data_IF_412310093224
#
_entry.id   IF_412310093224
#
_cell.length_a   1.000
_cell.length_b   1.000
_cell.length_c   1.000
_cell.angle_alpha   90.00
_cell.angle_beta   90.00
_cell.angle_gamma   90.00
#
_symmetry.space_group_name_H-M   'P 1'
#
loop_
_entity.id
_entity.type
_entity.pdbx_description
1 polymer ?
#
# COMPACT_ATOMS: atom_id res chain seq x y z
N UNK A 1 1.05 -16.24 -17.16
CA UNK A 1 0.99 -16.02 -16.22
C UNK A 1 2.52 -14.75 -15.39
N UNK A 2 2.13 -13.67 -14.93
CA UNK A 2 3.16 -12.99 -14.55
C UNK A 2 2.86 -12.46 -13.08
N UNK A 3 3.79 -12.16 -11.69
CA UNK A 3 3.70 -11.95 -10.54
C UNK A 3 4.18 -10.34 -10.60
N UNK A 4 3.58 -9.72 -10.28
CA UNK A 4 3.85 -8.07 -9.67
C UNK A 4 4.39 -8.24 -8.54
N UNK A 5 4.91 -7.88 -8.04
CA UNK A 5 5.58 -7.53 -6.32
C UNK A 5 5.17 -6.10 -6.19
N UNK A 6 4.46 -6.03 -5.49
CA UNK A 6 4.10 -4.74 -4.44
C UNK A 6 4.47 -4.50 -2.97
N UNK A 7 4.67 -3.31 -2.94
CA UNK A 7 5.24 -2.94 -1.36
C UNK A 7 4.33 -1.83 -1.07
N UNK A 8 3.79 -1.85 0.37
CA UNK A 8 2.91 -0.84 0.44
C UNK A 8 3.77 -0.46 2.37
N UNK A 9 4.00 0.74 2.31
CA UNK A 9 4.49 1.72 3.41
C UNK A 9 3.83 2.19 4.63
N UNK A 10 3.20 1.82 5.49
CA UNK A 10 2.73 2.81 6.14
C UNK A 10 3.70 3.67 6.84
N UNK A 11 3.36 5.54 6.68
CA UNK A 11 3.62 6.45 7.14
C UNK A 11 3.35 7.05 8.23
N UNK A 12 3.76 7.25 9.24
CA UNK A 12 2.91 7.99 10.64
C UNK A 12 2.65 9.72 10.09
N UNK A 13 1.76 10.54 10.81
CA UNK A 13 1.97 11.62 10.23
C UNK A 13 3.00 12.57 10.99
N UNK A 14 4.29 11.92 11.24
CA UNK A 14 5.32 13.11 11.11
C UNK A 14 6.07 12.27 9.80
N UNK A 15 5.59 11.55 9.03
CA UNK A 15 6.38 10.79 8.03
C UNK A 15 7.29 9.92 8.25
N UNK A 16 7.26 9.04 9.79
CA UNK A 16 8.44 8.15 9.87
C UNK A 16 7.52 6.82 9.39
N UNK A 17 8.23 5.84 8.85
CA UNK A 17 7.93 4.29 8.29
C UNK A 17 7.55 3.90 9.59
N UNK A 18 6.44 3.00 9.85
CA UNK A 18 5.78 2.41 10.64
C UNK A 18 6.23 0.56 10.02
N UNK A 19 5.79 0.26 9.17
CA UNK A 19 5.22 -0.92 8.75
C UNK A 19 5.55 -1.26 7.10
N UNK A 20 5.87 -2.13 6.52
CA UNK A 20 6.06 -2.38 5.37
C UNK A 20 5.35 -4.24 5.42
N UNK A 21 4.39 -3.70 4.22
CA UNK A 21 4.13 -5.23 4.14
C UNK A 21 4.01 -5.43 2.27
N UNK A 22 4.55 -6.61 1.73
CA UNK A 22 5.22 -6.83 0.63
C UNK A 22 4.15 -8.33 0.15
N UNK A 23 3.74 -7.96 -0.78
CA UNK A 23 2.32 -8.56 -1.74
C UNK A 23 2.79 -9.36 -2.98
N UNK A 24 2.80 -10.39 -3.69
CA UNK A 24 2.41 -10.75 -4.82
C UNK A 24 1.03 -10.77 -5.56
N UNK A 25 1.28 -10.27 -6.61
CA UNK A 25 0.19 -10.20 -7.72
C UNK A 25 0.05 -11.20 -8.73
N UNK A 26 -0.43 -12.38 -8.81
CA UNK A 26 -0.54 -12.94 -10.07
C UNK A 26 -1.50 -12.00 -11.09
N UNK A 27 -0.84 -11.66 -12.17
CA UNK A 27 -1.99 -11.35 -12.85
C UNK A 27 -1.65 -12.45 -14.34
N UNK A 28 -2.71 -12.57 -14.90
CA UNK A 28 -2.73 -12.98 -16.35
C UNK A 28 -2.21 -11.92 -17.47
N UNK A 29 -1.38 -11.50 -18.12
CA UNK A 29 -0.97 -10.92 -18.89
C UNK A 29 -1.46 -11.48 -20.48
N UNK A 30 -2.34 -12.04 -20.45
CA UNK A 30 -3.06 -12.06 -21.66
C UNK A 30 -4.40 -11.43 -21.91
N UNK A 31 -4.78 -10.74 -20.87
CA UNK A 31 -5.72 -10.06 -20.47
C UNK A 31 -5.41 -8.80 -20.93
N UNK A 32 -6.47 -8.23 -21.50
CA UNK A 32 -6.19 -6.67 -21.75
C UNK A 32 -6.12 -5.68 -20.67
N UNK A 33 -6.81 -5.79 -19.18
CA UNK A 33 -6.81 -5.05 -18.37
C UNK A 33 -7.43 -5.95 -17.11
N UNK A 34 -6.50 -6.46 -16.14
CA UNK A 34 -6.66 -7.10 -14.86
C UNK A 34 -6.63 -5.93 -13.43
N UNK A 35 -8.34 -5.87 -13.01
CA UNK A 35 -8.24 -5.05 -12.12
C UNK A 35 -8.62 -5.87 -10.65
N UNK A 36 -7.02 -6.10 -9.82
CA UNK A 36 -7.39 -6.60 -8.17
C UNK A 36 -7.40 -5.58 -7.19
N UNK A 37 -8.28 -5.88 -6.23
CA UNK A 37 -8.51 -5.19 -5.19
C UNK A 37 -7.61 -5.83 -4.12
N UNK A 38 -6.64 -5.44 -3.05
CA UNK A 38 -5.89 -5.94 -2.09
C UNK A 38 -6.17 -5.07 -0.81
N UNK A 39 -6.84 -6.17 0.24
CA UNK A 39 -7.18 -5.35 1.71
C UNK A 39 -5.65 -5.39 2.40
N UNK A 40 -5.55 -4.14 2.82
CA UNK A 40 -4.28 -3.99 3.47
C UNK A 40 -4.66 -3.97 4.86
N UNK A 41 -4.45 -4.00 6.47
CA UNK A 41 -4.59 -3.95 7.30
C UNK A 41 -3.20 -3.76 8.46
N UNK A 42 -3.35 -2.28 9.35
CA UNK A 42 -2.17 -1.55 9.96
C UNK A 42 -2.48 -1.71 10.82
N UNK A 43 -1.53 -1.91 12.38
CA UNK A 43 -2.26 -1.39 13.74
C UNK A 43 -1.46 0.17 13.48
N UNK A 44 -2.19 0.88 14.28
CA UNK A 44 -2.06 2.65 14.13
C UNK A 44 -2.34 2.51 15.58
N UNK A 45 -1.15 3.85 15.76
CA UNK A 45 -1.17 4.23 17.23
C UNK A 45 -1.16 5.72 17.25
N UNK A 46 -1.34 6.63 16.59
CA UNK A 46 -1.59 7.93 16.90
C UNK A 46 -2.61 8.29 15.86
N UNK A 47 -3.48 9.62 16.13
CA UNK A 47 -4.39 10.00 15.68
C UNK A 47 -3.69 10.74 14.58
N UNK A 48 -4.79 11.65 13.75
CA UNK A 48 -4.12 12.29 12.46
C UNK A 48 -3.84 12.05 11.19
N UNK A 49 -2.97 12.52 10.34
CA UNK A 49 -2.71 12.19 9.10
C UNK A 49 -2.04 10.94 8.86
N UNK A 50 -2.56 10.09 8.01
CA UNK A 50 -1.72 8.63 7.60
C UNK A 50 -1.66 8.87 6.20
N UNK A 51 -0.03 8.30 5.90
CA UNK A 51 -0.12 7.95 4.26
C UNK A 51 -0.03 6.25 4.23
N UNK A 52 -0.14 5.63 3.44
CA UNK A 52 0.03 4.31 2.51
C UNK A 52 0.90 4.83 0.98
N UNK A 53 2.31 4.65 1.29
CA UNK A 53 3.38 4.78 -0.20
C UNK A 53 3.31 3.37 -0.81
N UNK A 54 3.26 3.46 -1.75
CA UNK A 54 2.88 2.04 -2.54
C UNK A 54 4.43 1.96 -3.40
N UNK A 55 4.81 0.87 -3.86
CA UNK A 55 5.95 0.17 -4.94
C UNK A 55 5.87 -0.71 -5.46
N UNK A 56 5.77 -1.05 -6.72
CA UNK A 56 6.51 -2.13 -7.65
C UNK A 56 7.86 -1.94 -7.43
N UNK A 57 8.25 -3.18 -6.96
CA UNK A 57 9.90 -3.27 -6.91
C UNK A 57 10.11 -2.26 -6.39
N UNK A 58 11.11 -1.55 -6.84
CA UNK A 58 11.91 0.24 -6.75
C UNK A 58 10.98 1.00 -7.02
N UNK A 59 10.30 1.10 -7.76
CA UNK A 59 9.55 2.05 -8.43
C UNK A 59 8.25 2.44 -7.59
N UNK A 60 8.37 3.76 -7.16
CA UNK A 60 7.24 4.60 -6.58
C UNK A 60 5.74 4.10 -7.27
N UNK A 61 4.88 3.98 -7.05
CA UNK A 61 3.29 4.48 -7.67
C UNK A 61 2.71 5.06 -6.99
N UNK A 62 2.70 5.69 -5.82
CA UNK A 62 1.76 6.75 -5.49
C UNK A 62 1.59 6.72 -3.64
N UNK A 63 0.88 7.36 -3.39
CA UNK A 63 0.11 7.88 -2.00
C UNK A 63 -1.12 7.72 -1.67
N UNK A 64 -1.46 7.36 -1.10
CA UNK A 64 -2.74 7.11 -0.87
C UNK A 64 -3.38 7.69 0.81
N UNK A 65 -3.49 9.19 1.19
CA UNK A 65 -3.70 9.71 2.45
C UNK A 65 -5.15 9.09 2.97
N UNK A 66 -5.41 9.23 4.49
CA UNK A 66 -6.01 8.82 5.24
C UNK A 66 -5.67 9.34 6.45
N UNK A 67 -7.23 9.93 7.59
CA UNK A 67 -7.37 10.61 8.48
C UNK A 67 -8.21 9.42 9.70
N UNK A 68 -7.30 9.43 10.79
CA UNK A 68 -7.14 8.74 12.08
C UNK A 68 -8.09 9.73 12.81
N UNK A 69 -9.17 9.90 13.14
CA UNK A 69 -9.99 10.04 14.02
C UNK A 69 -10.64 9.74 15.42
N UNK A 70 -10.63 10.07 16.65
CA UNK A 70 -11.17 9.65 17.65
C UNK A 70 -12.85 9.55 17.45
N UNK A 71 -13.54 8.54 17.32
CA UNK A 71 -15.00 8.59 17.74
C UNK A 71 -15.93 9.48 18.29
#
# INVERSE_FOLDING_TARGET
>A
MDTVRLTAILRQPDGAPVLQQDFGIRVDTSSVTTTTAISLKFALTAFGPWTVQVFEGATELGWLPFEVRAS
#
